data_IF_669036113074
#
_entry.id   IF_669036113074
#
_cell.length_a   1.000
_cell.length_b   1.000
_cell.length_c   1.000
_cell.angle_alpha   90.00
_cell.angle_beta   90.00
_cell.angle_gamma   90.00
#
_symmetry.space_group_name_H-M   'P 1'
#
loop_
_entity.id
_entity.type
_entity.pdbx_description
1 polymer ?
#
# COMPACT_ATOMS: atom_id res chain seq x y z
N UNK A 1 15.47 -11.99 49.27
CA UNK A 1 14.17 -10.87 49.51
C UNK A 1 13.71 -9.49 48.15
N UNK A 2 14.30 -8.76 48.51
CA UNK A 2 14.23 -7.62 47.19
C UNK A 2 14.65 -8.04 46.13
N UNK A 3 15.80 -8.41 45.88
CA UNK A 3 16.16 -9.30 44.48
C UNK A 3 14.97 -10.39 43.61
N UNK A 4 14.68 -10.53 43.71
CA UNK A 4 13.62 -11.66 43.83
C UNK A 4 12.13 -10.74 43.67
N UNK A 5 11.67 -9.73 44.07
CA UNK A 5 10.73 -9.40 43.62
C UNK A 5 10.78 -7.76 42.85
N UNK A 6 12.43 -7.48 43.06
CA UNK A 6 12.74 -6.85 41.78
C UNK A 6 12.73 -7.34 40.25
N UNK A 7 12.91 -8.62 40.42
CA UNK A 7 13.20 -9.51 39.33
C UNK A 7 11.83 -9.88 38.66
N UNK A 8 10.37 -10.09 39.53
CA UNK A 8 9.53 -10.25 39.24
C UNK A 8 8.57 -9.10 38.52
N UNK A 9 9.12 -7.68 39.04
CA UNK A 9 8.87 -6.29 38.66
C UNK A 9 9.31 -6.24 37.62
N UNK A 10 10.35 -6.67 37.51
CA UNK A 10 11.16 -6.14 35.66
C UNK A 10 10.63 -6.96 35.03
N UNK A 11 10.05 -8.32 35.28
CA UNK A 11 9.57 -9.30 34.04
C UNK A 11 8.07 -8.42 34.46
N UNK A 12 6.75 -8.39 34.93
CA UNK A 12 5.88 -7.90 35.07
C UNK A 12 5.20 -6.55 34.61
N UNK A 13 6.14 -5.51 34.80
CA UNK A 13 5.85 -4.60 34.33
C UNK A 13 6.09 -4.66 32.41
N UNK A 14 6.42 -5.25 31.82
CA UNK A 14 7.05 -5.78 30.45
C UNK A 14 6.09 -6.61 30.28
N UNK A 15 4.78 -6.98 30.86
CA UNK A 15 3.45 -8.13 30.56
C UNK A 15 2.34 -7.01 29.84
N UNK A 16 1.10 -7.18 29.26
CA UNK A 16 0.03 -6.28 29.00
C UNK A 16 -0.38 -6.60 30.41
N UNK A 17 -1.17 -5.30 31.06
CA UNK A 17 -1.50 -4.95 32.39
C UNK A 17 -2.69 -6.50 33.39
N UNK A 18 -3.58 -6.55 31.86
CA UNK A 18 -4.62 -7.67 32.54
C UNK A 18 -3.83 -9.30 32.56
N UNK A 19 -2.63 -9.16 32.29
CA UNK A 19 -2.07 -10.33 32.81
C UNK A 19 -0.88 -10.57 33.52
N UNK A 20 -1.13 -9.41 34.32
CA UNK A 20 0.07 -9.15 35.37
C UNK A 20 0.07 -9.58 36.77
N UNK A 21 -0.67 -9.74 36.99
CA UNK A 21 -1.11 -10.36 38.43
C UNK A 21 -0.94 -11.82 38.28
N UNK A 22 -1.45 -12.30 37.46
CA UNK A 22 -1.62 -13.85 37.36
C UNK A 22 0.04 -14.39 37.11
N UNK A 23 0.19 -13.94 36.12
CA UNK A 23 1.98 -14.40 36.09
C UNK A 23 2.74 -13.59 37.01
N UNK A 24 2.73 -12.60 37.80
CA UNK A 24 3.45 -12.38 38.51
C UNK A 24 3.34 -13.18 40.43
N UNK A 25 2.20 -13.78 40.42
CA UNK A 25 1.53 -15.03 40.83
C UNK A 25 2.36 -16.45 40.34
N UNK A 26 2.20 -16.36 39.47
CA UNK A 26 2.78 -17.59 38.62
C UNK A 26 4.51 -17.78 38.77
N UNK A 27 5.39 -16.48 38.69
CA UNK A 27 6.30 -16.65 38.62
C UNK A 27 7.17 -16.65 40.52
N UNK A 28 6.26 -15.92 41.06
CA UNK A 28 6.35 -16.16 42.62
C UNK A 28 6.67 -17.27 42.72
N UNK A 29 5.41 -18.50 42.55
CA UNK A 29 5.50 -20.26 42.41
C UNK A 29 6.78 -21.00 42.20
N UNK A 30 7.14 -20.13 41.04
CA UNK A 30 8.14 -20.67 40.12
C UNK A 30 9.49 -20.75 40.64
N UNK A 31 9.89 -19.24 41.48
CA UNK A 31 10.87 -19.04 42.02
C UNK A 31 10.49 -19.79 43.54
N UNK A 32 9.58 -19.94 44.00
CA UNK A 32 9.55 -20.92 45.50
C UNK A 32 9.95 -22.26 45.00
N UNK A 33 9.31 -22.70 43.94
CA UNK A 33 9.56 -24.34 43.81
C UNK A 33 11.20 -24.50 43.32
N UNK A 34 11.53 -23.57 42.48
CA UNK A 34 12.95 -23.40 41.96
C UNK A 34 14.01 -23.31 43.53
N UNK A 35 13.92 -22.62 44.49
CA UNK A 35 13.77 -22.43 45.83
C UNK A 35 14.11 -24.18 46.87
N UNK A 36 12.80 -24.71 46.63
CA UNK A 36 12.41 -25.70 47.33
C UNK A 36 13.46 -26.80 47.10
N UNK A 37 13.52 -27.14 45.94
CA UNK A 37 14.29 -27.88 45.27
C UNK A 37 15.92 -28.00 45.66
N UNK A 38 16.19 -26.13 45.83
CA UNK A 38 17.78 -26.43 46.73
C UNK A 38 17.99 -26.73 47.79
N UNK A 39 16.67 -27.17 48.42
CA UNK A 39 16.47 -27.25 50.09
C UNK A 39 16.77 -25.75 51.08
N UNK A 40 15.84 -24.91 50.24
CA UNK A 40 15.94 -23.57 50.50
C UNK A 40 14.70 -23.16 50.82
N UNK A 41 13.91 -22.82 51.82
CA UNK A 41 12.89 -21.68 51.71
C UNK A 41 13.29 -20.14 51.41
N UNK A 42 11.96 -19.70 50.66
CA UNK A 42 11.89 -18.09 50.73
C UNK A 42 13.01 -17.30 51.45
N UNK A 43 12.50 -17.69 52.84
CA UNK A 43 12.77 -16.86 53.60
C UNK A 43 14.12 -17.44 54.22
N UNK A 44 14.80 -18.38 54.14
CA UNK A 44 16.12 -19.12 54.67
C UNK A 44 16.77 -19.03 53.63
N UNK A 45 16.94 -18.51 52.45
CA UNK A 45 17.41 -18.53 50.72
C UNK A 45 18.67 -17.53 51.44
N UNK A 46 20.13 -18.31 51.23
CA UNK A 46 21.25 -17.37 51.03
C UNK A 46 21.12 -16.44 49.54
N UNK A 47 22.24 -15.31 49.69
CA UNK A 47 21.91 -14.37 48.26
C UNK A 47 22.68 -15.43 46.86
N UNK A 48 23.18 -16.09 47.40
CA UNK A 48 24.04 -17.37 45.94
C UNK A 48 22.82 -18.11 45.40
N UNK A 49 21.91 -18.91 46.24
CA UNK A 49 21.18 -19.66 46.18
C UNK A 49 20.25 -19.13 45.19
N UNK A 50 19.59 -17.24 45.62
CA UNK A 50 18.54 -16.41 44.81
C UNK A 50 19.34 -16.14 43.32
N UNK A 51 20.33 -16.08 43.42
CA UNK A 51 21.14 -15.27 42.04
C UNK A 51 21.37 -17.02 41.29
N UNK A 52 21.67 -18.20 41.71
CA UNK A 52 21.41 -18.68 40.68
C UNK A 52 20.51 -19.14 40.40
N UNK A 53 19.09 -18.79 40.98
CA UNK A 53 17.71 -19.14 40.33
C UNK A 53 17.21 -18.17 39.79
N UNK A 54 17.62 -17.13 39.41
CA UNK A 54 17.39 -15.91 38.58
C UNK A 54 17.98 -16.02 37.38
N UNK A 55 19.59 -16.65 37.46
CA UNK A 55 20.51 -16.54 36.45
C UNK A 55 19.32 -17.73 35.74
N UNK A 56 19.11 -18.65 35.88
CA UNK A 56 18.67 -20.42 35.56
C UNK A 56 17.39 -19.77 34.97
N UNK A 57 16.44 -18.73 35.53
CA UNK A 57 15.31 -18.16 34.75
C UNK A 57 15.83 -17.31 33.76
N UNK A 58 17.12 -16.31 33.73
CA UNK A 58 17.75 -15.72 32.31
C UNK A 58 16.84 -14.06 32.50
N UNK A 59 17.75 -13.29 31.39
CA UNK A 59 16.93 -12.43 31.82
C UNK A 59 15.59 -11.81 31.57
N UNK A 60 15.39 -11.16 32.39
CA UNK A 60 13.62 -10.36 32.72
C UNK A 60 12.94 -10.10 31.08
N UNK A 61 13.89 -9.96 30.29
CA UNK A 61 12.98 -9.47 29.14
C UNK A 61 13.06 -10.64 27.94
N UNK A 62 13.47 -11.54 28.24
CA UNK A 62 13.56 -12.80 27.44
C UNK A 62 12.39 -13.51 28.64
N UNK A 63 12.70 -13.72 30.14
CA UNK A 63 11.10 -14.82 30.58
C UNK A 63 10.17 -14.17 30.50
N UNK A 64 10.01 -12.48 30.04
CA UNK A 64 8.85 -11.71 29.98
C UNK A 64 8.28 -12.54 28.16
N UNK A 65 8.86 -12.46 27.42
CA UNK A 65 8.72 -12.90 26.13
C UNK A 65 8.31 -14.29 26.18
N UNK A 66 8.74 -15.03 26.98
CA UNK A 66 7.73 -16.52 27.23
C UNK A 66 6.59 -16.26 27.48
N UNK A 67 5.80 -15.24 28.10
CA UNK A 67 4.70 -15.22 28.89
C UNK A 67 3.83 -14.22 27.69
N UNK A 68 4.45 -13.52 27.13
CA UNK A 68 3.51 -12.52 25.74
C UNK A 68 3.33 -13.33 25.07
N UNK A 69 3.73 -14.66 24.47
CA UNK A 69 2.99 -15.15 23.64
C UNK A 69 3.37 -14.77 22.11
N UNK A 70 3.99 -13.78 21.88
CA UNK A 70 3.78 -12.48 21.25
C UNK A 70 4.98 -11.49 21.02
N UNK A 71 5.70 -11.29 19.76
CA UNK A 71 6.62 -10.06 19.77
C UNK A 71 6.01 -9.36 19.23
N UNK A 72 6.46 -8.24 19.77
CA UNK A 72 5.83 -6.43 19.38
C UNK A 72 6.27 -5.95 18.06
N UNK A 73 6.35 -6.95 16.99
CA UNK A 73 7.07 -6.18 15.47
C UNK A 73 5.92 -5.31 14.66
N UNK A 74 6.18 -4.07 14.68
CA UNK A 74 5.10 -3.72 13.48
C UNK A 74 4.94 -3.86 12.44
N UNK A 75 6.14 -4.55 11.79
CA UNK A 75 6.16 -5.76 10.40
C UNK A 75 6.82 -6.82 11.08
N UNK A 76 6.07 -7.92 10.92
CA UNK A 76 6.69 -9.29 11.71
C UNK A 76 7.83 -9.94 10.35
N UNK A 77 8.44 -10.67 11.08
CA UNK A 77 8.99 -11.55 9.78
C UNK A 77 8.68 -11.91 8.90
N UNK A 78 7.73 -12.39 9.17
CA UNK A 78 6.97 -13.14 8.08
C UNK A 78 6.44 -12.06 6.56
N UNK A 79 6.31 -10.83 7.25
CA UNK A 79 5.90 -9.83 5.93
C UNK A 79 7.23 -8.80 5.61
N UNK A 80 7.84 -8.70 6.24
CA UNK A 80 9.28 -7.97 6.32
C UNK A 80 10.03 -7.80 4.67
N UNK A 81 9.48 -9.08 3.87
CA UNK A 81 10.62 -9.15 2.86
C UNK A 81 9.71 -8.61 1.96
N UNK A 82 8.06 -9.10 1.71
CA UNK A 82 6.74 -8.30 1.37
C UNK A 82 6.98 -6.52 1.37
N UNK A 83 7.71 -6.25 2.76
CA UNK A 83 7.20 -5.03 2.56
C UNK A 83 8.33 -4.16 2.04
N UNK A 84 9.54 -4.84 2.31
CA UNK A 84 11.07 -4.48 1.43
C UNK A 84 10.84 -4.29 -0.56
N UNK A 85 10.09 -5.03 -0.73
CA UNK A 85 9.81 -5.28 -2.23
C UNK A 85 8.88 -4.48 -2.66
N UNK A 86 7.45 -3.81 -1.77
CA UNK A 86 6.54 -2.99 -2.11
C UNK A 86 7.02 -1.96 -2.31
N UNK A 87 8.13 -1.25 -1.05
CA UNK A 87 8.84 0.33 -0.64
C UNK A 87 9.46 0.08 -1.98
N UNK A 88 10.33 -0.70 -2.19
CA UNK A 88 11.21 -0.33 -3.28
C UNK A 88 10.35 -0.23 -4.60
N UNK A 89 9.60 -0.65 -5.26
CA UNK A 89 8.58 -0.82 -6.34
C UNK A 89 7.95 0.82 -6.36
N UNK A 90 7.25 1.47 -4.94
CA UNK A 90 6.89 2.72 -4.95
C UNK A 90 8.01 3.48 -5.35
N UNK A 91 8.78 3.11 -4.52
CA UNK A 91 10.11 4.67 -4.22
C UNK A 91 10.42 4.59 -6.03
N UNK A 92 11.05 3.49 -6.54
CA UNK A 92 11.36 3.60 -8.08
C UNK A 92 10.31 4.17 -9.24
N UNK A 93 8.47 3.77 -8.76
CA UNK A 93 7.74 4.46 -9.63
C UNK A 93 8.01 5.79 -9.53
N UNK A 94 8.17 6.23 -8.26
CA UNK A 94 7.97 7.40 -7.60
C UNK A 94 8.91 8.46 -8.47
N UNK A 95 10.11 7.68 -8.48
CA UNK A 95 11.37 8.19 -9.02
C UNK A 95 11.34 8.46 -11.03
N UNK A 96 10.38 7.45 -11.41
CA UNK A 96 10.46 7.36 -12.99
C UNK A 96 9.23 8.25 -13.35
N UNK A 97 8.05 8.18 -12.23
CA UNK A 97 7.24 9.15 -12.70
C UNK A 97 7.50 10.51 -13.07
N UNK A 98 7.79 11.31 -11.34
CA UNK A 98 8.44 12.64 -11.21
C UNK A 98 9.42 13.24 -12.56
N UNK A 99 10.58 11.87 -12.58
CA UNK A 99 12.04 12.10 -13.65
C UNK A 99 10.88 11.79 -15.35
N UNK A 100 9.81 11.59 -15.64
CA UNK A 100 9.01 11.67 -16.67
C UNK A 100 8.74 13.04 -16.55
N UNK A 101 8.33 13.47 -15.48
CA UNK A 101 7.30 14.97 -15.23
C UNK A 101 8.67 15.74 -15.52
N UNK A 102 9.85 16.04 -14.97
CA UNK A 102 10.95 16.58 -15.18
C UNK A 102 11.61 16.64 -16.17
N UNK A 103 11.51 15.81 -17.14
CA UNK A 103 12.09 15.29 -18.67
C UNK A 103 10.83 16.38 -19.30
N UNK A 104 10.02 16.45 -19.11
CA UNK A 104 8.79 17.40 -20.02
C UNK A 104 8.81 18.54 -19.76
N UNK A 105 9.23 18.96 -18.37
CA UNK A 105 9.33 20.50 -18.03
C UNK A 105 10.58 21.00 -18.79
N UNK A 106 11.53 20.04 -18.85
CA UNK A 106 13.01 20.46 -19.55
C UNK A 106 12.89 20.84 -20.55
N UNK A 107 11.83 20.52 -21.68
CA UNK A 107 11.61 20.67 -22.84
C UNK A 107 10.27 21.75 -23.26
N UNK A 108 9.83 22.18 -22.00
CA UNK A 108 8.50 23.25 -21.96
C UNK A 108 9.03 24.66 -21.81
N UNK A 109 10.01 24.44 -20.47
CA UNK A 109 9.91 25.42 -19.88
C UNK A 109 10.89 26.47 -20.40
N UNK A 110 11.38 27.56 -20.07
CA UNK A 110 12.88 28.66 -20.22
C UNK A 110 12.77 29.00 -19.29
N UNK A 111 13.13 28.33 -18.06
CA UNK A 111 13.27 27.95 -16.52
C UNK A 111 15.09 28.16 -16.47
N UNK A 112 15.38 28.36 -15.70
CA UNK A 112 16.68 28.37 -14.82
C UNK A 112 17.05 26.47 -15.04
N UNK A 113 17.75 25.80 -15.78
CA UNK A 113 17.56 24.45 -15.22
C UNK A 113 18.06 23.65 -13.99
N UNK A 114 18.69 24.93 -13.05
CA UNK A 114 19.26 24.43 -11.65
C UNK A 114 17.91 24.91 -10.46
N UNK A 115 16.96 25.58 -11.16
CA UNK A 115 15.91 25.59 -9.94
C UNK A 115 15.07 24.46 -10.26
N UNK A 116 14.60 24.36 -10.91
CA UNK A 116 13.68 22.69 -11.69
C UNK A 116 14.43 21.78 -11.23
N UNK A 117 16.18 21.28 -11.33
CA UNK A 117 16.72 20.51 -10.65
C UNK A 117 16.53 20.44 -9.24
N UNK A 118 16.54 20.67 -8.24
CA UNK A 118 16.00 21.41 -7.14
C UNK A 118 14.89 21.04 -6.48
N UNK A 119 13.46 21.80 -7.73
CA UNK A 119 12.24 21.41 -7.31
C UNK A 119 12.20 19.97 -7.11
N UNK A 120 12.87 19.11 -8.45
CA UNK A 120 12.45 18.01 -8.31
C UNK A 120 13.09 17.32 -7.57
N UNK A 121 14.14 17.29 -7.17
CA UNK A 121 15.01 16.72 -5.93
C UNK A 121 14.09 16.99 -4.58
N UNK A 122 13.59 17.75 -4.36
CA UNK A 122 12.96 18.34 -3.49
C UNK A 122 11.24 17.39 -2.87
N UNK A 123 10.52 17.56 -4.63
CA UNK A 123 9.92 16.58 -4.52
C UNK A 123 10.33 14.74 -4.42
N UNK A 124 10.95 14.90 -4.88
CA UNK A 124 11.52 12.82 -5.08
C UNK A 124 11.82 12.58 -3.13
N UNK A 125 11.95 13.70 -2.31
CA UNK A 125 12.75 13.63 -0.87
C UNK A 125 10.99 13.69 -0.79
N UNK A 126 10.15 14.76 -0.75
CA UNK A 126 8.92 14.82 -0.26
C UNK A 126 7.44 13.91 -0.45
N UNK A 127 8.09 13.31 -1.74
CA UNK A 127 6.95 12.32 -2.25
C UNK A 127 7.21 10.94 -1.74
N UNK A 128 8.80 11.04 -1.79
CA UNK A 128 9.52 9.54 -1.31
C UNK A 128 9.20 9.28 0.23
N UNK A 129 8.63 10.22 1.29
CA UNK A 129 8.75 10.15 2.57
C UNK A 129 7.50 9.82 2.61
N UNK A 130 6.44 10.47 2.45
CA UNK A 130 4.90 10.01 1.88
C UNK A 130 4.78 8.66 1.68
N UNK A 131 5.67 7.90 -0.02
CA UNK A 131 5.32 6.86 0.19
C UNK A 131 5.69 5.69 1.18
N UNK A 132 6.89 6.38 1.73
CA UNK A 132 7.45 5.34 2.69
C UNK A 132 6.13 4.90 4.12
N UNK A 133 5.92 6.32 4.45
CA UNK A 133 4.81 6.67 5.08
C UNK A 133 3.96 5.41 4.94
N UNK A 134 3.54 5.61 4.02
CA UNK A 134 1.96 4.99 3.47
C UNK A 134 1.96 3.38 3.17
N UNK A 135 3.11 2.92 2.87
CA UNK A 135 3.59 1.93 2.62
C UNK A 135 3.78 0.92 4.01
N UNK A 136 4.47 1.80 5.18
CA UNK A 136 4.44 1.19 6.32
C UNK A 136 3.24 1.32 6.83
N UNK A 137 2.55 2.52 6.92
CA UNK A 137 1.36 2.07 7.27
C UNK A 137 0.03 0.93 6.72
N UNK A 138 0.40 0.85 5.44
CA UNK A 138 -0.41 -0.61 4.88
C UNK A 138 0.12 -1.49 5.23
N UNK A 139 1.12 -1.82 5.97
CA UNK A 139 2.12 -3.06 6.30
C UNK A 139 1.58 -3.06 8.16
N UNK A 140 2.16 -2.32 8.29
CA UNK A 140 1.56 -2.34 9.86
C UNK A 140 0.04 -2.49 9.91
N UNK A 141 -1.04 -2.30 8.87
CA UNK A 141 -2.19 -2.47 9.33
C UNK A 141 -2.92 -4.27 8.83
N UNK A 142 -1.74 -4.42 7.59
CA UNK A 142 -1.60 -5.95 7.42
C UNK A 142 -1.58 -6.77 8.25
N UNK A 143 -0.03 -6.32 9.39
CA UNK A 143 0.34 -7.08 10.40
C UNK A 143 -0.76 -6.93 11.67
N UNK A 144 -1.34 -6.24 11.69
CA UNK A 144 -2.69 -5.90 13.17
C UNK A 144 -3.53 -6.69 12.59
N UNK A 145 -3.92 -6.75 11.06
CA UNK A 145 -5.11 -7.79 11.28
C UNK A 145 -5.03 -9.23 10.97
N UNK A 146 -3.41 -9.57 10.56
CA UNK A 146 -3.05 -11.08 10.44
C UNK A 146 -2.64 -11.78 11.47
N UNK A 147 -1.86 -11.25 12.29
CA UNK A 147 -0.65 -11.44 13.34
C UNK A 147 -1.88 -12.08 14.42
N UNK A 148 -3.32 -11.68 14.04
CA UNK A 148 -4.52 -12.46 15.31
C UNK A 148 -4.77 -13.75 15.23
N UNK A 149 -3.69 -14.36 13.58
CA UNK A 149 -4.32 -15.80 13.44
C UNK A 149 -3.08 -17.02 13.61
N UNK A 150 -1.72 -16.55 13.75
CA UNK A 150 -0.34 -17.78 13.50
C UNK A 150 -1.08 -18.20 15.05
N UNK A 151 -1.55 -19.82 14.87
CA UNK A 151 -1.75 -21.05 15.63
C UNK A 151 -0.23 -21.38 16.40
N UNK A 152 -0.25 -21.81 17.41
CA UNK A 152 0.78 -22.11 18.15
C UNK A 152 0.79 -23.64 18.20
N UNK A 153 0.09 -24.20 17.47
CA UNK A 153 0.06 -25.67 17.04
C UNK A 153 1.54 -26.11 16.60
N UNK A 154 1.52 -27.24 17.04
CA UNK A 154 3.18 -28.00 16.58
C UNK A 154 2.73 -27.97 14.54
N UNK A 155 3.66 -27.68 14.36
CA UNK A 155 3.91 -27.75 12.63
C UNK A 155 3.83 -29.13 12.27
N UNK A 156 2.93 -30.01 11.39
CA UNK A 156 2.86 -30.75 10.46
C UNK A 156 3.07 -30.94 9.31
N UNK A 157 3.55 -31.93 8.81
CA UNK A 157 4.29 -31.93 7.02
C UNK A 157 2.71 -32.02 5.95
N UNK A 158 1.55 -32.41 6.58
CA UNK A 158 0.53 -32.80 6.43
C UNK A 158 -0.23 -31.45 6.14
N UNK A 159 0.19 -30.39 6.83
CA UNK A 159 -0.33 -28.73 6.82
C UNK A 159 0.53 -28.14 5.69
N UNK A 160 0.93 -28.57 4.83
CA UNK A 160 1.71 -28.39 3.68
C UNK A 160 0.25 -27.75 2.84
N UNK A 161 0.44 -26.21 2.03
CA UNK A 161 -0.62 -25.41 1.37
C UNK A 161 -0.34 -26.73 0.09
N UNK A 162 -1.42 -26.95 -0.71
CA UNK A 162 -1.20 -27.94 -2.35
C UNK A 162 -0.75 -26.58 -2.84
N UNK A 163 -0.26 -27.30 -3.97
CA UNK A 163 0.52 -26.58 -5.34
C UNK A 163 -0.55 -25.57 -5.70
N UNK A 164 -0.39 -24.77 -5.88
CA UNK A 164 -1.57 -23.82 -6.69
C UNK A 164 -1.77 -24.18 -8.18
N UNK A 165 -2.87 -24.32 -8.57
CA UNK A 165 -2.68 -24.75 -10.29
C UNK A 165 -2.23 -23.33 -10.96
N UNK A 166 -1.32 -23.25 -12.13
CA UNK A 166 -0.92 -22.57 -12.67
C UNK A 166 -1.69 -21.34 -13.38
N UNK A 167 -3.38 -21.88 -13.16
CA UNK A 167 -4.25 -20.56 -13.13
C UNK A 167 -3.87 -19.56 -12.67
N UNK A 168 -4.66 -19.93 -11.43
CA UNK A 168 -4.67 -19.19 -9.88
C UNK A 168 -3.65 -18.47 -9.53
N UNK A 169 -2.30 -19.01 -9.79
CA UNK A 169 -0.97 -17.71 -9.76
C UNK A 169 -0.78 -16.33 -10.08
N UNK A 170 -0.60 -15.61 -8.96
CA UNK A 170 -0.25 -14.30 -9.97
C UNK A 170 1.32 -14.23 -10.11
N UNK A 171 1.38 -13.85 -10.99
CA UNK A 171 2.49 -13.68 -11.92
C UNK A 171 3.17 -12.50 -11.05
N UNK A 172 4.66 -11.99 -10.24
CA UNK A 172 5.17 -11.04 -9.52
C UNK A 172 4.83 -9.53 -10.42
N UNK A 173 4.93 -9.99 -11.87
CA UNK A 173 4.66 -8.85 -12.96
C UNK A 173 3.90 -7.96 -12.57
N UNK A 174 2.44 -8.70 -12.19
CA UNK A 174 1.04 -7.71 -12.10
C UNK A 174 0.77 -7.47 -11.68
N UNK A 175 1.28 -7.18 -10.03
CA UNK A 175 1.08 -6.70 -9.22
C UNK A 175 2.44 -5.37 -9.14
N UNK A 176 3.73 -5.67 -9.57
CA UNK A 176 4.57 -4.65 -9.99
C UNK A 176 4.14 -3.40 -10.73
N UNK A 177 3.36 -4.06 -11.81
CA UNK A 177 2.80 -2.75 -13.10
C UNK A 177 1.68 -2.26 -12.47
N UNK A 178 1.11 -2.82 -11.54
CA UNK A 178 -0.33 -1.96 -10.50
C UNK A 178 0.19 -0.94 -9.80
N UNK A 179 1.24 -1.80 -9.13
CA UNK A 179 1.88 -0.74 -7.97
C UNK A 179 2.64 1.30 -9.28
N UNK A 180 3.49 0.32 -10.27
CA UNK A 180 3.87 1.35 -10.85
C UNK A 180 3.29 2.23 -11.62
N UNK A 181 1.88 1.89 -12.11
CA UNK A 181 0.95 2.62 -13.22
C UNK A 181 -0.08 3.56 -11.71
N UNK A 182 -0.33 2.98 -10.80
CA UNK A 182 -0.64 3.65 -9.66
C UNK A 182 -0.35 5.09 -9.25
N UNK A 183 1.02 4.55 -9.20
CA UNK A 183 2.01 5.90 -8.67
C UNK A 183 1.99 7.07 -10.15
N UNK A 184 2.54 6.38 -11.12
CA UNK A 184 1.97 7.22 -11.96
C UNK A 184 0.91 8.14 -12.21
N UNK A 185 -0.44 7.31 -12.02
CA UNK A 185 -1.49 8.37 -12.20
C UNK A 185 -1.43 9.16 -11.20
N UNK A 186 -1.17 8.80 -10.06
CA UNK A 186 -1.19 9.45 -8.93
C UNK A 186 -0.32 10.60 -9.24
N UNK A 187 1.09 11.07 -9.46
CA UNK A 187 1.67 11.86 -9.99
C UNK A 187 1.33 12.63 -10.85
N UNK A 188 0.91 12.03 -11.92
CA UNK A 188 0.42 12.81 -13.26
C UNK A 188 -1.14 13.39 -12.61
N UNK A 189 -2.04 13.29 -12.19
CA UNK A 189 -3.39 14.14 -11.77
C UNK A 189 -3.07 14.71 -10.46
N UNK A 190 -2.02 14.31 -9.71
CA UNK A 190 -1.42 15.55 -8.33
C UNK A 190 -0.40 16.71 -8.70
N UNK A 191 0.56 16.38 -9.54
CA UNK A 191 1.38 17.50 -9.83
C UNK A 191 1.42 17.99 -11.09
N UNK A 192 1.20 17.13 -11.61
CA UNK A 192 1.18 17.02 -13.36
C UNK A 192 -0.14 16.85 -14.33
N UNK A 193 -1.37 17.55 -13.45
CA UNK A 193 -2.63 17.66 -14.06
C UNK A 193 -2.59 18.24 -15.74
N UNK A 194 -1.70 19.75 -15.61
CA UNK A 194 -1.80 20.32 -16.71
C UNK A 194 -0.46 19.53 -18.07
N UNK A 195 0.01 18.52 -17.92
CA UNK A 195 0.67 17.72 -18.55
C UNK A 195 -0.46 17.38 -19.70
N UNK A 196 -1.84 16.98 -19.24
CA UNK A 196 -2.92 16.83 -20.09
C UNK A 196 -3.21 17.94 -21.17
N UNK A 197 -2.89 18.09 -21.83
CA UNK A 197 -3.13 19.17 -22.59
C UNK A 197 -2.86 19.18 -24.34
N UNK A 198 -2.84 20.33 -24.95
CA UNK A 198 -2.61 20.13 -26.54
C UNK A 198 -0.80 20.99 -26.05
N UNK A 199 0.04 21.02 -26.39
CA UNK A 199 1.60 21.33 -26.02
C UNK A 199 1.83 21.93 -27.27
N UNK A 200 2.29 23.02 -27.26
CA UNK A 200 3.14 23.46 -28.85
C UNK A 200 4.69 24.01 -28.63
N UNK A 201 5.30 23.21 -29.09
CA UNK A 201 6.62 23.36 -29.07
C UNK A 201 7.13 23.92 -30.32
N UNK A 202 7.29 25.67 -30.01
CA UNK A 202 7.72 26.67 -31.15
C UNK A 202 9.14 27.33 -30.23
N UNK A 203 8.86 28.82 -31.39
CA UNK A 203 9.82 29.89 -30.31
C UNK A 203 9.16 30.75 -29.13
N UNK A 204 8.34 29.95 -28.97
CA UNK A 204 7.17 30.30 -27.87
C UNK A 204 6.52 28.73 -27.45
N UNK A 205 6.60 28.25 -26.35
CA UNK A 205 5.83 27.37 -25.55
C UNK A 205 4.45 27.11 -25.49
N UNK A 206 3.66 27.08 -26.25
CA UNK A 206 2.12 27.01 -25.88
C UNK A 206 1.02 25.83 -25.10
N UNK A 207 1.22 25.85 -24.03
CA UNK A 207 0.82 24.48 -23.14
C UNK A 207 -0.98 24.80 -22.78
N UNK A 208 -1.43 24.85 -23.25
CA UNK A 208 -3.52 24.83 -23.37
C UNK A 208 -3.51 23.35 -22.72
N UNK A 209 -3.89 23.21 -21.53
CA UNK A 209 -4.92 22.35 -20.24
C UNK A 209 -5.95 21.77 -20.45
N UNK A 210 -6.32 20.95 -20.47
CA UNK A 210 -7.69 19.98 -20.73
C UNK A 210 -8.31 20.22 -19.57
N UNK A 211 -7.50 20.57 -17.83
CA UNK A 211 -8.70 20.26 -17.29
C UNK A 211 -8.21 21.93 -16.42
N UNK A 212 -8.79 22.27 -15.73
CA UNK A 212 -9.17 23.38 -15.21
C UNK A 212 -8.67 23.15 -13.60
N UNK A 213 -6.86 23.72 -13.55
CA UNK A 213 -6.24 22.65 -11.86
C UNK A 213 -6.74 23.08 -10.54
N UNK A 214 -7.12 24.39 -10.36
CA UNK A 214 -8.05 25.06 -9.43
C UNK A 214 -9.31 24.00 -9.15
N UNK A 215 -10.62 23.73 -9.84
CA UNK A 215 -11.44 22.98 -10.03
C UNK A 215 -11.11 21.44 -9.68
N UNK A 216 -9.94 21.02 -10.45
CA UNK A 216 -9.77 19.57 -10.08
C UNK A 216 -9.17 18.80 -8.72
N UNK A 217 -8.06 20.20 -8.29
CA UNK A 217 -7.70 20.32 -6.67
C UNK A 217 -8.65 19.72 -5.86
N UNK A 218 -10.40 19.75 -5.61
CA UNK A 218 -11.08 19.10 -4.94
C UNK A 218 -11.02 17.85 -5.05
N UNK A 219 -11.27 17.32 -6.11
CA UNK A 219 -10.68 15.64 -6.36
C UNK A 219 -9.66 15.00 -5.86
N UNK A 220 -8.43 15.28 -5.42
CA UNK A 220 -7.38 15.16 -5.53
C UNK A 220 -7.16 13.77 -3.82
N UNK A 221 -7.97 14.39 -3.06
CA UNK A 221 -8.41 13.42 -2.08
C UNK A 221 -8.86 11.99 -1.82
N UNK A 222 -9.99 12.05 -3.19
CA UNK A 222 -10.30 10.86 -3.62
C UNK A 222 -9.45 9.93 -4.65
N UNK A 223 -8.60 10.76 -5.35
CA UNK A 223 -7.46 9.86 -6.37
C UNK A 223 -6.13 9.83 -5.44
N UNK A 224 -5.84 10.18 -4.03
CA UNK A 224 -4.88 9.84 -3.19
C UNK A 224 -5.30 8.45 -1.80
N UNK A 225 -6.94 8.34 -1.78
CA UNK A 225 -7.34 7.48 -1.28
C UNK A 225 -7.69 6.06 -2.09
N UNK A 226 -7.72 6.35 -3.68
CA UNK A 226 -7.88 5.31 -4.52
C UNK A 226 -6.47 5.09 -4.71
N UNK A 227 -5.62 5.37 -5.13
CA UNK A 227 -4.10 5.34 -4.49
C UNK A 227 -3.37 4.43 -3.57
N UNK A 228 -4.44 5.01 -2.48
CA UNK A 228 -3.68 3.99 -1.40
C UNK A 228 -4.20 2.73 -1.28
N UNK A 229 -5.56 2.63 -1.54
CA UNK A 229 -6.35 1.40 -1.62
C UNK A 229 -5.96 0.14 -2.84
N UNK A 230 -5.20 0.83 -3.92
CA UNK A 230 -5.04 0.30 -4.80
C UNK A 230 -3.43 -0.50 -4.52
N UNK A 231 -2.49 0.57 -4.14
CA UNK A 231 -1.66 0.03 -3.40
C UNK A 231 -1.56 -1.40 -2.62
N UNK A 232 -2.42 -1.33 -1.42
CA UNK A 232 -3.01 -1.97 -0.33
C UNK A 232 -3.39 -3.72 -1.42
N UNK A 233 -4.13 -3.62 -2.32
CA UNK A 233 -4.80 -4.68 -2.98
C UNK A 233 -3.30 -5.21 -3.80
N UNK A 234 -2.22 -4.79 -4.43
CA UNK A 234 -1.22 -5.34 -4.98
C UNK A 234 -0.33 -5.57 -4.09
N UNK A 235 -0.02 -5.19 -2.80
CA UNK A 235 0.76 -5.92 -1.82
C UNK A 235 -0.28 -7.23 -1.06
N UNK A 236 -1.48 -7.27 -1.26
CA UNK A 236 -1.76 -8.15 -0.95
C UNK A 236 -1.50 -9.09 -1.73
N UNK A 237 -1.51 -8.83 -3.04
CA UNK A 237 -0.99 -9.96 -4.13
C UNK A 237 -0.28 -10.72 -4.40
N UNK A 238 0.80 -9.35 -4.06
CA UNK A 238 2.43 -9.95 -3.92
C UNK A 238 2.72 -10.87 -2.79
N UNK A 239 2.37 -10.35 -1.49
CA UNK A 239 2.37 -11.48 -0.53
C UNK A 239 1.37 -12.84 -0.75
N UNK A 240 0.39 -12.77 -0.83
CA UNK A 240 0.04 -14.02 -1.62
C UNK A 240 0.18 -14.98 -2.29
N UNK A 241 0.35 -14.35 -3.70
CA UNK A 241 0.59 -14.45 -4.85
C UNK A 241 -0.01 -15.85 -5.78
N UNK A 242 -1.74 -15.82 -5.10
CA UNK A 242 -2.69 -16.62 -5.74
C UNK A 242 -3.89 -15.67 -5.40
N UNK A 243 -4.90 -15.92 -6.32
CA UNK A 243 -5.99 -15.42 -6.35
C UNK A 243 -6.88 -16.01 -5.01
N UNK A 244 -6.77 -15.24 -3.83
CA UNK A 244 -8.23 -16.10 -3.11
C UNK A 244 -9.22 -14.94 -3.79
N UNK A 245 -10.57 -15.93 -3.04
CA UNK A 245 -11.88 -15.22 -2.91
C UNK A 245 -12.04 -13.98 -2.05
N UNK A 246 -11.27 -13.41 -0.89
CA UNK A 246 -11.01 -11.84 -0.55
C UNK A 246 -10.38 -11.17 -1.51
N UNK A 247 -9.54 -11.30 -2.17
CA UNK A 247 -8.62 -10.69 -2.92
C UNK A 247 -9.79 -10.31 -3.87
N UNK A 248 -10.24 -11.16 -4.66
CA UNK A 248 -11.00 -10.99 -5.90
C UNK A 248 -11.99 -9.79 -5.71
N UNK A 249 -12.74 -10.24 -4.59
CA UNK A 249 -13.60 -9.11 -4.39
C UNK A 249 -12.89 -7.83 -3.82
N UNK A 250 -12.38 -8.00 -3.45
CA UNK A 250 -11.49 -6.45 -3.06
C UNK A 250 -11.04 -5.73 -4.26
N UNK A 251 -10.41 -6.30 -5.28
CA UNK A 251 -10.38 -6.06 -6.37
C UNK A 251 -11.12 -5.64 -7.22
N UNK A 252 -12.51 -6.15 -7.44
CA UNK A 252 -14.14 -6.07 -7.52
C UNK A 252 -14.35 -4.94 -6.93
N UNK A 253 -14.63 -4.46 -5.80
CA UNK A 253 -14.54 -3.36 -4.73
C UNK A 253 -13.71 -2.05 -5.40
N UNK A 254 -12.42 -2.10 -5.98
CA UNK A 254 -11.64 -1.49 -6.23
C UNK A 254 -11.83 -0.79 -7.46
N UNK A 255 -12.54 -1.74 -8.71
CA UNK A 255 -12.98 -1.28 -9.90
C UNK A 255 -14.06 -0.58 -9.66
N UNK A 256 -14.96 -0.92 -9.26
CA UNK A 256 -16.47 -0.28 -8.93
C UNK A 256 -16.34 1.21 -7.88
N UNK A 257 -15.03 1.24 -7.08
CA UNK A 257 -14.88 2.53 -6.69
C UNK A 257 -14.52 3.92 -7.62
N UNK A 258 -13.09 3.11 -8.18
CA UNK A 258 -12.46 3.56 -9.37
C UNK A 258 -13.54 4.14 -10.32
N UNK A 259 -14.50 3.46 -11.01
CA UNK A 259 -15.48 3.66 -11.73
C UNK A 259 -16.32 5.18 -11.64
N UNK A 260 -16.80 5.04 -10.34
CA UNK A 260 -17.40 5.52 -9.35
C UNK A 260 -17.33 7.41 -9.08
N UNK A 261 -15.58 6.92 -8.90
CA UNK A 261 -14.75 8.31 -8.64
C UNK A 261 -14.91 9.01 -10.23
N UNK A 262 -14.39 7.92 -11.23
CA UNK A 262 -14.38 8.61 -12.54
C UNK A 262 -15.48 9.11 -12.95
N UNK A 263 -16.94 8.90 -12.57
CA UNK A 263 -18.06 9.32 -13.06
C UNK A 263 -17.86 10.62 -12.48
N UNK A 264 -17.61 10.91 -10.93
CA UNK A 264 -18.20 12.06 -10.21
C UNK A 264 -17.23 13.06 -10.84
N UNK A 265 -15.88 12.70 -10.77
CA UNK A 265 -14.97 13.99 -11.18
C UNK A 265 -15.07 14.03 -12.78
N UNK A 266 -14.82 13.23 -13.62
CA UNK A 266 -15.10 13.50 -14.85
C UNK A 266 -16.53 14.11 -15.76
N UNK A 267 -17.56 13.80 -14.94
CA UNK A 267 -19.04 14.70 -14.97
C UNK A 267 -18.92 15.95 -14.26
N UNK A 268 -17.97 16.23 -13.61
CA UNK A 268 -18.25 18.05 -13.46
C UNK A 268 -17.84 19.08 -14.42
N UNK A 269 -18.51 19.78 -14.96
CA UNK A 269 -18.09 20.93 -15.98
C UNK A 269 -17.19 21.91 -15.56
N UNK A 270 -16.94 21.86 -14.01
CA UNK A 270 -16.23 22.96 -13.58
C UNK A 270 -14.25 22.15 -13.67
N UNK A 271 -14.30 21.11 -14.11
CA UNK A 271 -12.79 20.60 -13.88
C UNK A 271 -12.82 20.50 -15.64
N UNK A 272 -13.45 20.71 -16.69
CA UNK A 272 -12.54 20.85 -17.74
C UNK A 272 -12.56 22.19 -18.03
N UNK A 273 -11.49 22.76 -19.03
CA UNK A 273 -10.91 24.36 -19.52
C UNK A 273 -12.18 24.64 -20.24
N UNK A 274 -13.26 25.68 -19.68
CA UNK A 274 -14.38 25.91 -20.38
C UNK A 274 -13.48 27.43 -21.54
N UNK A 275 -12.48 27.30 -21.63
CA UNK A 275 -11.91 28.16 -22.83
C UNK A 275 -10.90 27.68 -23.70
N UNK A 276 -11.09 26.09 -23.73
CA UNK A 276 -10.01 25.22 -24.65
C UNK A 276 -10.42 25.42 -25.65
N UNK A 277 -11.51 25.46 -26.75
CA UNK A 277 -11.45 25.55 -27.55
C UNK A 277 -11.01 27.08 -27.96
N UNK A 278 -11.43 28.94 -28.02
CA UNK A 278 -10.94 29.77 -27.49
C UNK A 278 -9.45 29.89 -27.75
N UNK A 279 -9.07 29.26 -26.56
CA UNK A 279 -7.24 29.11 -26.24
C UNK A 279 -6.60 28.45 -27.69
N UNK A 280 -7.41 27.33 -28.36
CA UNK A 280 -6.86 26.72 -29.43
C UNK A 280 -7.02 27.29 -31.00
N UNK A 281 -8.27 28.34 -31.38
CA UNK A 281 -7.94 29.42 -31.92
C UNK A 281 -7.46 30.74 -31.54
N UNK A 282 -6.51 31.28 -30.41
CA UNK A 282 -6.32 31.99 -30.36
C UNK A 282 -4.65 31.92 -30.29
N UNK A 283 -4.10 30.33 -30.23
CA UNK A 283 -2.57 30.07 -30.39
C UNK A 283 -2.75 29.18 -32.08
N UNK A 284 -3.57 29.51 -33.12
CA UNK A 284 -3.70 29.73 -34.61
C UNK A 284 -3.73 27.75 -34.99
N UNK A 285 -3.51 27.29 -33.71
CA UNK A 285 -3.87 26.15 -33.44
C UNK A 285 -5.10 25.19 -34.47
N UNK A 286 -6.09 25.90 -34.64
CA UNK A 286 -7.26 25.39 -35.33
C UNK A 286 -8.33 27.12 -35.89
N UNK A 287 -8.35 27.18 -36.91
CA UNK A 287 -9.38 28.08 -37.56
C UNK A 287 -10.82 27.81 -37.55
N UNK A 288 -11.41 28.93 -36.94
CA UNK A 288 -12.97 28.83 -37.23
C UNK A 288 -13.26 28.66 -38.68
N UNK A 289 -14.05 27.80 -38.79
CA UNK A 289 -15.12 27.72 -39.92
C UNK A 289 -14.23 27.00 -41.03
N UNK A 290 -12.87 26.45 -40.94
CA UNK A 290 -12.47 24.73 -41.42
C UNK A 290 -12.65 23.67 -40.89
N UNK A 291 -13.24 22.64 -41.81
CA UNK A 291 -13.27 21.33 -41.30
C UNK A 291 -12.27 20.41 -39.87
N UNK A 292 -11.57 21.00 -39.54
CA UNK A 292 -10.55 20.91 -38.59
C UNK A 292 -11.13 21.39 -37.17
N UNK A 293 -11.71 22.39 -37.32
CA UNK A 293 -12.43 23.33 -36.32
C UNK A 293 -13.26 22.23 -35.76
N UNK A 294 -14.54 21.50 -36.77
CA UNK A 294 -15.24 21.31 -36.51
C UNK A 294 -15.07 19.97 -36.07
N UNK A 295 -14.31 19.30 -36.68
CA UNK A 295 -13.34 18.29 -35.77
C UNK A 295 -13.40 17.92 -34.50
N UNK A 296 -12.37 19.13 -34.59
CA UNK A 296 -11.63 19.22 -33.21
C UNK A 296 -12.55 19.30 -31.72
N UNK A 297 -13.89 20.61 -32.26
CA UNK A 297 -15.10 20.59 -31.46
C UNK A 297 -15.87 19.70 -30.95
N UNK A 298 -15.98 18.82 -32.50
CA UNK A 298 -17.04 17.36 -31.80
C UNK A 298 -16.07 16.50 -30.78
N UNK A 299 -14.45 16.32 -31.03
CA UNK A 299 -13.97 15.14 -29.71
C UNK A 299 -13.87 16.42 -28.67
N UNK A 300 -13.53 17.38 -28.76
CA UNK A 300 -14.08 18.28 -27.34
C UNK A 300 -15.51 17.87 -26.66
N UNK A 301 -16.44 17.98 -27.14
CA UNK A 301 -17.58 18.13 -26.60
C UNK A 301 -18.23 16.30 -26.22
N UNK A 302 -17.72 15.48 -26.92
CA UNK A 302 -17.53 14.32 -26.44
C UNK A 302 -16.97 13.35 -25.37
N UNK A 303 -15.48 14.81 -25.43
CA UNK A 303 -14.35 13.84 -24.61
C UNK A 303 -14.81 13.25 -23.46
N UNK A 304 -15.69 13.81 -22.49
CA UNK A 304 -16.36 13.69 -21.46
C UNK A 304 -16.73 12.68 -21.22
N UNK A 305 -17.94 12.06 -22.04
CA UNK A 305 -18.72 10.98 -22.04
C UNK A 305 -17.37 10.05 -22.74
N UNK A 306 -16.75 10.12 -23.40
CA UNK A 306 -15.93 9.38 -23.87
C UNK A 306 -15.02 8.64 -22.74
N UNK A 307 -13.86 9.56 -22.29
CA UNK A 307 -13.66 8.99 -21.28
C UNK A 307 -13.98 8.50 -19.85
N UNK A 308 -15.20 8.69 -19.70
CA UNK A 308 -16.02 8.09 -18.60
C UNK A 308 -16.67 6.49 -19.27
N UNK A 309 -16.66 6.29 -20.51
CA UNK A 309 -17.10 5.16 -21.45
C UNK A 309 -15.73 4.28 -21.15
N UNK A 310 -14.78 4.90 -21.44
CA UNK A 310 -13.97 4.19 -21.60
C UNK A 310 -12.85 3.70 -20.94
N UNK A 311 -13.13 4.35 -19.42
CA UNK A 311 -12.94 3.80 -17.85
C UNK A 311 -14.10 2.65 -17.85
N UNK A 312 -14.92 3.00 -17.61
CA UNK A 312 -16.08 1.54 -17.58
C UNK A 312 -15.86 0.78 -18.20
N UNK A 313 -15.26 1.02 -19.80
CA UNK A 313 -15.52 -0.80 -20.28
C UNK A 313 -13.72 -1.00 -20.13
N UNK A 314 -13.06 -0.51 -19.69
CA UNK A 314 -11.32 -0.95 -19.07
C UNK A 314 -11.84 -1.92 -17.58
N UNK A 315 -12.81 -1.43 -17.14
CA UNK A 315 -12.90 -1.67 -15.84
C UNK A 315 -13.74 -2.60 -15.73
N UNK A 316 -15.05 -2.79 -16.56
CA UNK A 316 -15.52 -4.30 -16.60
C UNK A 316 -14.73 -5.36 -17.11
N UNK A 317 -14.18 -5.03 -18.07
CA UNK A 317 -12.69 -5.95 -18.79
C UNK A 317 -12.19 -6.31 -17.92
N UNK A 318 -11.47 -5.65 -17.30
CA UNK A 318 -10.40 -6.05 -16.21
C UNK A 318 -11.51 -7.27 -14.91
N UNK A 319 -12.44 -6.50 -14.26
CA UNK A 319 -13.10 -7.40 -13.55
C UNK A 319 -14.24 -8.70 -14.42
N UNK A 320 -14.00 -8.88 -15.33
CA UNK A 320 -14.26 -10.40 -15.97
C UNK A 320 -13.61 -11.24 -16.07
N UNK A 321 -12.14 -10.06 -15.90
CA UNK A 321 -10.91 -11.09 -16.25
C UNK A 321 -10.18 -11.93 -15.04
N UNK A 322 -11.03 -11.01 -14.14
CA UNK A 322 -10.49 -11.49 -12.36
C UNK A 322 -11.74 -12.86 -12.00
N UNK A 323 -12.85 -12.30 -12.43
CA UNK A 323 -14.02 -13.07 -12.43
C UNK A 323 -13.89 -14.40 -12.96
N UNK A 324 -13.17 -14.78 -14.36
CA UNK A 324 -13.41 -15.33 -15.10
C UNK A 324 -12.05 -16.70 -14.58
N UNK A 325 -11.07 -15.82 -14.27
CA UNK A 325 -9.89 -16.63 -13.07
C UNK A 325 -10.49 -17.84 -12.20
N UNK A 326 -11.68 -17.09 -11.39
CA UNK A 326 -12.11 -17.65 -10.45
C UNK A 326 -12.96 -18.90 -10.92
N UNK A 327 -14.28 -18.69 -11.94
CA UNK A 327 -15.00 -19.74 -12.14
C UNK A 327 -14.52 -20.82 -12.80
N UNK A 328 -12.84 -20.26 -14.09
CA UNK A 328 -11.90 -21.89 -14.13
C UNK A 328 -11.83 -22.73 -12.90
N UNK A 329 -11.31 -22.59 -11.53
CA UNK A 329 -11.36 -22.90 -10.69
C UNK A 329 -12.23 -24.24 -9.92
N UNK A 330 -13.99 -23.72 -10.26
CA UNK A 330 -14.99 -24.33 -10.17
C UNK A 330 -15.24 -25.38 -10.92
N UNK A 331 -14.89 -25.62 -12.23
CA UNK A 331 -15.23 -26.35 -13.88
C UNK A 331 -13.94 -27.83 -12.93
N UNK A 332 -12.66 -27.32 -12.73
CA UNK A 332 -11.55 -28.02 -12.38
C UNK A 332 -11.78 -28.93 -11.38
N UNK A 333 -12.65 -28.51 -10.31
CA UNK A 333 -12.92 -29.03 -8.95
C UNK A 333 -14.04 -29.99 -8.95
N UNK A 334 -14.72 -30.11 -10.25
CA UNK A 334 -16.04 -30.93 -10.47
C UNK A 334 -14.96 -31.67 -11.51
N UNK A 335 -14.49 -31.44 -12.04
CA UNK A 335 -13.73 -33.17 -12.57
C UNK A 335 -12.77 -34.21 -12.39
N UNK A 336 -12.51 -33.87 -10.87
CA UNK A 336 -11.83 -34.31 -9.88
C UNK A 336 -12.23 -34.89 -9.00
N UNK A 337 -13.61 -34.63 -8.80
CA UNK A 337 -14.68 -35.57 -8.01
C UNK A 337 -15.75 -36.07 -8.46
N UNK A 338 -15.78 -36.33 -9.87
CA UNK A 338 -16.25 -37.91 -10.84
C UNK A 338 -14.91 -38.72 -11.27
#
# INVERSE_FOLDING_TARGET
>A
MDLINRYIYAVTQKLPESQRADIEKELQGLVEDMLEDRGADRETASLEEVEQVLLELGPPVEMAARYRGRERYLIGPGLIDSYWSVLRIVLYSIAVALGIVYIVNFFISTEPTAEKLLEYLVSLLSVGIHGFAWVTVIFAFIEYRGARQVSNDPWKPSELPAIPEPATRIKPSEPVLGILFSVLFFVLFTFSINLIGVHRFAEHSIAIPVFEQAAFAKYLPLIWLLTAFSIFNEARKLITRKWTPQLAVMHVIFNIASVIVAVILFSDMTIWNPIFMDQLVQSGLVTTGDGSYETVKLIWDRSRDGLIYIIVVIALIDTVSVVMKRFRRKEGNTALTK
#
